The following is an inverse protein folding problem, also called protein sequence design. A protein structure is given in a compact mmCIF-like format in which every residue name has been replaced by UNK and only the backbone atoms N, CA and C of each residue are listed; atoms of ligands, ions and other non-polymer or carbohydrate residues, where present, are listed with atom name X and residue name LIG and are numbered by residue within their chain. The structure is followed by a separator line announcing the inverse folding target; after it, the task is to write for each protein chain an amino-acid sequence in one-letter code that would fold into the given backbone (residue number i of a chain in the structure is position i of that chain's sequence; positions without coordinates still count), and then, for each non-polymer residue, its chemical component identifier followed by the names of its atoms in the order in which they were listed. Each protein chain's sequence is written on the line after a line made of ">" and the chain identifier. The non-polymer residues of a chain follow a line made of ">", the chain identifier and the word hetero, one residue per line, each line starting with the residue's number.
data_IF_037052488187
#
_entry.id   IF_037052488187
#
_cell.length_a   1.000
_cell.length_b   1.000
_cell.length_c   1.000
_cell.angle_alpha   90.00
_cell.angle_beta   90.00
_cell.angle_gamma   90.00
#
_symmetry.space_group_name_H-M   'P 1'
#
loop_
_entity.id
_entity.type
_entity.pdbx_description
1 polymer ?
#
# COMPACT_ATOMS: atom_id res chain seq x y z
N UNK A 1 8.45 -17.40 -43.76
CA UNK A 1 10.04 -17.38 -43.16
C UNK A 1 11.64 -17.30 -44.00
N UNK A 2 11.96 -16.40 -43.90
CA UNK A 2 13.60 -16.30 -43.46
C UNK A 2 14.33 -16.30 -42.55
N UNK A 3 15.44 -17.14 -42.90
CA UNK A 3 16.66 -17.56 -41.98
C UNK A 3 17.14 -16.44 -41.07
N UNK A 4 17.51 -15.94 -40.01
CA UNK A 4 18.44 -15.53 -39.53
C UNK A 4 19.57 -15.95 -39.27
N UNK A 5 20.28 -15.56 -40.75
CA UNK A 5 21.61 -15.98 -40.65
C UNK A 5 22.43 -15.48 -39.67
N UNK A 6 23.55 -16.17 -39.14
CA UNK A 6 24.80 -16.24 -38.71
C UNK A 6 25.53 -15.50 -39.39
N UNK A 7 26.13 -14.28 -38.05
CA UNK A 7 27.35 -13.47 -39.41
C UNK A 7 26.75 -12.37 -39.21
N UNK A 8 25.76 -11.66 -38.71
CA UNK A 8 25.94 -9.67 -38.38
C UNK A 8 26.62 -9.71 -37.43
N UNK A 9 28.02 -9.47 -37.54
CA UNK A 9 28.75 -8.91 -36.46
C UNK A 9 27.94 -7.39 -36.08
N UNK A 10 27.11 -7.23 -35.05
CA UNK A 10 26.42 -6.20 -34.90
C UNK A 10 27.45 -5.01 -34.56
N UNK A 11 28.01 -4.46 -35.08
CA UNK A 11 28.46 -3.30 -35.16
C UNK A 11 28.05 -2.00 -34.58
N UNK A 12 28.60 -1.97 -33.10
CA UNK A 12 28.40 -1.16 -31.51
C UNK A 12 28.26 0.53 -32.77
N UNK A 13 27.13 1.09 -32.98
CA UNK A 13 27.20 2.34 -33.24
C UNK A 13 26.91 3.13 -32.29
N UNK A 14 27.63 3.84 -31.70
CA UNK A 14 27.82 4.91 -30.52
C UNK A 14 26.85 6.04 -30.50
N UNK A 15 25.62 5.62 -30.90
CA UNK A 15 24.26 6.42 -30.61
C UNK A 15 23.43 6.15 -29.53
N UNK A 16 23.28 6.37 -28.52
CA UNK A 16 22.98 6.01 -27.58
C UNK A 16 21.39 6.08 -27.70
N UNK A 17 20.82 4.96 -27.38
CA UNK A 17 19.54 4.95 -27.47
C UNK A 17 18.68 4.97 -28.89
N UNK A 18 18.27 3.67 -29.27
CA UNK A 18 17.01 3.25 -30.56
C UNK A 18 16.08 4.31 -30.38
N UNK A 19 15.69 4.89 -31.83
CA UNK A 19 14.47 5.58 -31.66
C UNK A 19 13.14 4.50 -32.00
N UNK A 20 13.05 3.33 -32.78
CA UNK A 20 12.45 2.57 -33.30
C UNK A 20 12.30 1.15 -32.48
N UNK A 21 13.74 1.12 -32.04
CA UNK A 21 13.79 -0.79 -31.47
C UNK A 21 14.81 -1.02 -29.97
N UNK A 22 14.05 -1.58 -29.24
CA UNK A 22 15.36 -1.59 -27.93
C UNK A 22 16.47 -1.95 -28.13
N UNK A 23 17.44 -1.82 -27.34
CA UNK A 23 18.85 -1.23 -28.07
C UNK A 23 19.41 -1.96 -26.63
N UNK A 24 20.65 -2.57 -27.06
CA UNK A 24 21.86 -3.17 -25.97
C UNK A 24 23.11 -2.21 -26.22
N UNK A 25 23.71 -1.98 -24.68
CA UNK A 25 24.85 -1.23 -24.51
C UNK A 25 25.96 -1.74 -23.85
N UNK A 26 27.04 -2.76 -24.89
CA UNK A 26 28.00 -2.90 -24.19
C UNK A 26 29.59 -2.11 -24.09
N UNK A 27 29.84 -1.79 -22.80
CA UNK A 27 31.52 -1.09 -23.08
C UNK A 27 32.21 -2.09 -23.16
N UNK A 28 33.67 -1.29 -23.75
CA UNK A 28 34.30 -2.29 -25.45
C UNK A 28 34.98 -3.37 -24.68
N UNK A 29 35.01 -3.83 -23.14
CA UNK A 29 35.44 -5.09 -22.81
C UNK A 29 34.08 -6.27 -21.70
N UNK A 30 33.22 -6.16 -21.85
CA UNK A 30 31.83 -6.59 -21.21
C UNK A 30 30.33 -6.91 -21.60
N UNK A 31 29.98 -8.20 -21.26
CA UNK A 31 28.29 -8.14 -21.67
C UNK A 31 27.43 -6.64 -22.01
N UNK A 32 26.29 -6.87 -22.36
CA UNK A 32 25.80 -5.16 -22.14
C UNK A 32 25.13 -4.98 -20.73
N UNK A 33 25.20 -3.86 -20.27
CA UNK A 33 25.37 -3.81 -19.06
C UNK A 33 23.86 -3.15 -18.74
N UNK A 34 23.68 -2.20 -19.84
CA UNK A 34 22.37 -1.83 -19.74
C UNK A 34 21.76 -2.06 -21.44
N UNK A 35 20.25 -1.83 -20.92
CA UNK A 35 19.06 -2.12 -22.25
C UNK A 35 18.38 -1.08 -22.31
N UNK A 36 17.77 -1.01 -23.07
CA UNK A 36 16.40 0.05 -23.18
C UNK A 36 15.75 0.33 -25.01
N UNK A 37 14.67 1.37 -24.37
CA UNK A 37 14.16 2.39 -25.80
C UNK A 37 14.40 3.65 -24.92
N UNK A 38 14.67 4.69 -25.53
CA UNK A 38 14.60 6.34 -25.49
C UNK A 38 14.16 6.94 -26.95
N UNK A 39 12.93 7.56 -26.49
CA UNK A 39 12.50 8.78 -27.89
C UNK A 39 12.39 9.90 -27.20
N UNK A 40 12.93 11.28 -27.42
CA UNK A 40 13.14 12.09 -27.58
C UNK A 40 12.67 13.02 -28.77
N UNK A 41 11.47 13.65 -28.72
CA UNK A 41 11.25 14.68 -29.66
C UNK A 41 10.52 15.89 -29.02
N UNK A 42 11.58 17.20 -29.47
CA UNK A 42 11.12 18.65 -28.28
C UNK A 42 11.47 18.12 -27.15
N UNK A 43 10.00 18.74 -26.20
CA UNK A 43 10.01 18.92 -24.99
C UNK A 43 9.34 17.09 -24.40
N UNK A 44 9.17 16.57 -25.33
CA UNK A 44 9.07 14.99 -25.17
C UNK A 44 9.57 13.93 -24.69
N UNK A 45 9.61 13.01 -23.70
CA UNK A 45 9.78 11.99 -23.51
C UNK A 45 9.20 10.75 -23.16
N UNK A 46 9.77 9.71 -23.85
CA UNK A 46 9.53 8.53 -23.42
C UNK A 46 10.53 7.37 -23.61
N UNK A 47 10.55 6.91 -22.58
CA UNK A 47 12.16 5.80 -22.05
C UNK A 47 11.59 5.05 -21.32
N UNK A 48 11.92 3.77 -22.05
CA UNK A 48 12.10 1.86 -21.16
C UNK A 48 13.93 1.79 -21.09
N UNK A 49 14.45 1.55 -19.48
CA UNK A 49 15.68 1.55 -19.52
C UNK A 49 15.65 0.32 -18.17
N UNK A 50 16.79 -0.57 -18.34
CA UNK A 50 16.86 -1.77 -17.81
C UNK A 50 18.42 -1.88 -17.55
N UNK A 51 18.96 -2.02 -16.58
CA UNK A 51 20.51 -1.83 -16.10
C UNK A 51 21.01 -3.40 -15.31
N UNK A 52 21.81 -4.05 -15.83
CA UNK A 52 22.03 -5.50 -15.51
C UNK A 52 22.95 -5.65 -14.61
N UNK A 53 23.71 -4.53 -14.43
CA UNK A 53 24.64 -4.96 -13.09
C UNK A 53 24.02 -5.37 -11.92
N UNK A 54 24.75 -6.51 -11.14
CA UNK A 54 23.68 -6.90 -9.97
C UNK A 54 23.54 -6.20 -8.92
N UNK A 55 24.77 -5.79 -8.64
CA UNK A 55 25.48 -4.36 -7.55
C UNK A 55 24.02 -2.68 -7.93
N UNK A 56 23.26 -2.82 -9.32
CA UNK A 56 22.44 -1.53 -9.10
C UNK A 56 21.66 -2.15 -10.51
N UNK A 57 21.26 -2.91 -10.19
CA UNK A 57 20.10 -3.46 -11.02
C UNK A 57 18.78 -2.85 -11.22
N UNK A 58 18.46 -2.34 -12.07
CA UNK A 58 16.87 -1.56 -12.03
C UNK A 58 16.38 -1.37 -13.24
N UNK A 59 14.56 -1.33 -12.99
CA UNK A 59 13.90 -0.82 -14.07
C UNK A 59 12.85 0.04 -14.29
N UNK A 60 13.45 1.18 -15.59
CA UNK A 60 12.88 2.31 -15.14
C UNK A 60 12.12 2.55 -16.54
N UNK A 61 10.39 3.19 -16.17
CA UNK A 61 10.01 3.84 -17.13
C UNK A 61 9.91 5.48 -17.23
N UNK A 62 10.08 6.06 -17.89
CA UNK A 62 9.52 7.76 -17.76
C UNK A 62 9.35 7.82 -19.20
N UNK A 63 7.98 9.27 -18.73
CA UNK A 63 7.58 9.98 -19.75
C UNK A 63 7.32 11.71 -18.96
N UNK A 64 7.91 12.35 -20.37
CA UNK A 64 7.51 13.59 -20.46
C UNK A 64 6.61 14.27 -21.42
N UNK A 65 5.93 14.45 -21.22
CA UNK A 65 5.11 15.31 -22.39
C UNK A 65 5.07 16.79 -21.77
N UNK A 66 5.29 18.13 -22.09
CA UNK A 66 4.96 19.07 -21.95
C UNK A 66 5.46 19.23 -20.39
N UNK A 67 4.03 19.70 -19.67
CA UNK A 67 4.62 20.10 -18.23
C UNK A 67 4.54 18.67 -16.60
N UNK A 68 3.91 17.79 -17.41
CA UNK A 68 3.49 16.23 -17.08
C UNK A 68 5.17 15.57 -17.35
N UNK A 69 5.34 15.33 -16.10
CA UNK A 69 6.90 13.99 -15.77
C UNK A 69 6.10 13.13 -14.65
N UNK A 70 6.04 11.65 -15.53
CA UNK A 70 6.00 10.60 -14.21
C UNK A 70 7.23 9.63 -15.15
N UNK A 71 7.45 9.08 -13.68
CA UNK A 71 8.04 7.57 -13.75
C UNK A 71 7.98 6.72 -12.78
N UNK A 72 7.96 5.52 -12.96
CA UNK A 72 7.94 3.99 -11.86
C UNK A 72 9.16 3.39 -12.40
N UNK A 73 10.20 3.46 -11.35
CA UNK A 73 11.28 2.62 -11.32
C UNK A 73 11.39 1.68 -10.44
N UNK A 74 12.26 0.14 -10.84
CA UNK A 74 12.16 -0.45 -9.64
C UNK A 74 13.33 -1.26 -9.77
N UNK A 75 14.26 -1.73 -8.60
CA UNK A 75 14.84 -2.15 -8.42
C UNK A 75 15.96 -1.93 -7.16
N UNK A 76 17.50 -1.20 -7.48
CA UNK A 76 18.16 -0.62 -7.05
C UNK A 76 17.85 0.84 -7.52
N UNK A 77 17.23 1.81 -6.55
CA UNK A 77 16.66 3.32 -7.15
C UNK A 77 17.72 4.11 -6.33
N UNK A 78 18.75 4.60 -7.24
CA UNK A 78 19.85 5.38 -6.41
C UNK A 78 19.23 6.60 -6.62
N UNK A 79 19.30 7.39 -5.85
CA UNK A 79 19.02 9.02 -5.77
C UNK A 79 20.27 9.19 -6.99
N UNK A 80 20.00 10.75 -7.15
CA UNK A 80 21.31 11.08 -8.13
C UNK A 80 21.96 11.91 -7.42
N UNK A 81 22.41 12.38 -6.26
CA UNK A 81 23.19 12.32 -5.12
C UNK A 81 22.90 11.65 -3.98
N UNK A 82 24.37 10.95 -3.68
CA UNK A 82 24.51 10.52 -2.01
C UNK A 82 23.89 10.84 -0.99
N UNK A 83 22.90 9.93 -1.23
CA UNK A 83 21.94 9.52 -0.06
C UNK A 83 21.66 7.84 -0.50
N UNK A 84 21.37 7.36 0.81
CA UNK A 84 20.71 5.99 1.04
C UNK A 84 20.50 5.11 -0.15
N UNK A 85 20.88 3.89 -0.73
CA UNK A 85 20.13 3.22 -2.09
C UNK A 85 19.07 3.04 -1.57
N UNK A 86 17.86 3.13 -2.32
CA UNK A 86 16.65 2.91 -2.08
C UNK A 86 16.35 1.61 -3.14
N UNK A 87 15.54 0.59 -2.20
CA UNK A 87 15.24 -0.74 -3.03
C UNK A 87 14.07 -0.80 -2.77
N UNK A 88 13.11 -1.38 -4.57
CA UNK A 88 11.58 -1.16 -4.18
C UNK A 88 11.33 -0.53 -5.83
N UNK A 89 10.33 -0.30 -5.33
CA UNK A 89 9.13 -0.08 -6.64
C UNK A 89 8.77 1.95 -6.41
N UNK A 90 9.27 2.62 -7.39
CA UNK A 90 9.16 4.26 -6.39
C UNK A 90 8.18 4.50 -7.85
N UNK A 91 6.84 5.28 -7.83
CA UNK A 91 6.07 5.94 -8.96
C UNK A 91 6.15 7.42 -8.32
N UNK A 92 6.59 7.68 -9.24
CA UNK A 92 6.70 9.68 -9.27
C UNK A 92 6.20 10.50 -10.07
N UNK A 93 5.80 11.24 -10.04
CA UNK A 93 4.49 12.03 -11.02
C UNK A 93 4.64 13.78 -10.55
N UNK A 94 4.39 14.98 -11.21
CA UNK A 94 4.08 16.36 -10.80
C UNK A 94 2.39 15.96 -10.84
N UNK A 95 1.75 15.04 -11.65
CA UNK A 95 0.50 15.15 -11.51
C UNK A 95 -0.77 14.55 -10.69
N UNK A 96 -1.54 13.89 -10.88
CA UNK A 96 -2.58 12.95 -9.96
C UNK A 96 -2.17 11.54 -10.40
N UNK A 97 -1.60 10.49 -9.20
CA UNK A 97 -1.57 9.16 -9.06
C UNK A 97 -3.35 8.76 -8.81
N UNK A 98 -3.40 8.03 -9.79
CA UNK A 98 -4.78 7.53 -9.56
C UNK A 98 -4.73 5.73 -9.58
N UNK A 99 -4.85 5.16 -8.99
CA UNK A 99 -4.99 3.51 -8.42
C UNK A 99 -6.29 3.49 -8.75
N UNK A 100 -6.36 2.37 -9.61
CA UNK A 100 -8.01 2.12 -9.61
C UNK A 100 -8.34 0.41 -9.38
N UNK A 101 -8.51 -0.39 -8.81
CA UNK A 101 -8.92 -1.60 -9.04
C UNK A 101 -11.07 -1.82 -9.24
N UNK A 102 -11.10 -2.79 -10.41
CA UNK A 102 -12.35 -3.09 -11.03
C UNK A 102 -12.41 -3.98 -9.50
N UNK A 103 -11.60 -4.66 -8.57
CA UNK A 103 -11.99 -5.80 -7.90
C UNK A 103 -11.45 -5.49 -6.65
N UNK A 104 -10.70 -6.06 -5.56
CA UNK A 104 -10.40 -5.49 -4.37
C UNK A 104 -9.11 -4.88 -4.71
N UNK A 105 -8.65 -3.88 -3.52
CA UNK A 105 -7.38 -3.04 -3.82
C UNK A 105 -6.84 -3.28 -2.76
N UNK A 106 -5.29 -4.36 -2.43
CA UNK A 106 -4.53 -4.40 -1.31
C UNK A 106 -3.37 -3.49 -1.06
N UNK A 107 -2.79 -2.75 -0.01
CA UNK A 107 -1.66 -2.00 0.19
C UNK A 107 -1.44 -2.91 1.46
N UNK A 108 -0.07 -2.94 1.37
CA UNK A 108 0.50 -4.20 2.43
C UNK A 108 2.21 -3.62 2.44
N UNK A 109 2.68 -3.52 3.44
CA UNK A 109 3.81 -3.36 3.86
C UNK A 109 4.13 -4.81 4.41
N UNK A 110 3.41 -5.74 3.99
CA UNK A 110 4.43 -7.58 5.11
C UNK A 110 5.11 -7.77 3.60
N UNK A 111 6.34 -8.56 4.44
CA UNK A 111 6.73 -9.07 3.56
C UNK A 111 6.40 -10.34 2.97
N UNK A 112 7.17 -10.45 1.30
CA UNK A 112 6.16 -11.90 0.84
C UNK A 112 7.66 -12.34 0.06
N UNK A 113 7.70 -14.02 0.23
CA UNK A 113 8.67 -14.91 0.04
C UNK A 113 8.32 -14.91 -1.51
N UNK A 114 9.47 -15.39 -2.74
CA UNK A 114 9.16 -15.37 -3.98
C UNK A 114 7.81 -16.56 -3.97
N UNK A 115 8.02 -17.42 -3.34
CA UNK A 115 7.21 -18.57 -3.38
C UNK A 115 5.90 -18.01 -3.20
N UNK A 116 5.62 -16.92 -2.40
CA UNK A 116 4.35 -16.51 -1.87
C UNK A 116 3.69 -15.58 -2.76
N UNK A 117 4.52 -15.02 -3.43
CA UNK A 117 4.26 -14.10 -4.78
C UNK A 117 3.60 -14.62 -5.91
N UNK A 118 4.56 -15.86 -5.92
CA UNK A 118 3.50 -16.41 -7.12
C UNK A 118 2.58 -17.60 -7.27
N UNK A 119 2.17 -17.50 -6.29
CA UNK A 119 0.69 -18.03 -5.62
C UNK A 119 -0.53 -16.88 -5.87
N UNK A 120 0.04 -15.69 -5.84
CA UNK A 120 -0.89 -14.62 -5.53
C UNK A 120 -1.37 -14.59 -4.45
N UNK A 121 -0.97 -14.63 -3.45
CA UNK A 121 -0.56 -15.03 -2.29
C UNK A 121 -0.72 -13.75 -1.04
N UNK A 122 -1.67 -12.32 -1.20
CA UNK A 122 -1.24 -11.47 -0.77
C UNK A 122 -1.90 -11.74 0.96
N UNK A 123 -2.75 -12.93 1.23
CA UNK A 123 -3.46 -12.89 2.47
C UNK A 123 -3.40 -14.23 3.17
N UNK A 124 -2.37 -15.44 2.80
CA UNK A 124 -2.06 -15.97 3.08
C UNK A 124 -1.15 -15.55 4.43
N UNK A 125 -1.54 -15.74 5.71
CA UNK A 125 -1.13 -15.51 7.37
C UNK A 125 -0.54 -13.77 7.09
N UNK A 126 -1.36 -13.52 7.28
CA UNK A 126 -0.68 -11.91 8.10
C UNK A 126 -1.86 -11.82 9.18
N UNK A 127 -0.46 -12.60 10.56
CA UNK A 127 -1.07 -13.23 11.71
C UNK A 127 -1.57 -11.58 12.11
N UNK A 128 -1.05 -10.19 11.87
CA UNK A 128 -1.72 -8.74 12.15
C UNK A 128 -3.12 -8.77 11.80
N UNK A 129 -3.45 -9.43 10.82
CA UNK A 129 -5.13 -8.73 10.39
C UNK A 129 -5.82 -9.95 11.20
N UNK A 130 -5.64 -11.36 11.24
CA UNK A 130 -6.09 -11.94 12.18
C UNK A 130 -6.78 -11.92 13.75
N UNK A 131 -5.49 -11.04 14.45
CA UNK A 131 -5.08 -11.24 15.93
C UNK A 131 -5.77 -9.60 15.70
N UNK A 132 -6.45 -8.36 14.72
CA UNK A 132 -6.85 -7.26 14.85
C UNK A 132 -8.10 -7.85 14.41
N UNK A 133 -8.59 -8.81 13.53
CA UNK A 133 -10.16 -8.72 13.15
C UNK A 133 -10.78 -9.70 14.73
N UNK A 134 -9.99 -10.62 15.30
CA UNK A 134 -10.09 -11.69 16.51
C UNK A 134 -10.16 -10.63 17.77
N UNK A 135 -8.95 -9.89 18.33
CA UNK A 135 -8.99 -8.94 18.94
C UNK A 135 -10.41 -8.05 19.13
N UNK A 136 -10.49 -7.42 17.54
CA UNK A 136 -11.59 -6.64 17.55
C UNK A 136 -13.05 -7.13 17.67
N UNK A 137 -13.21 -8.17 17.60
CA UNK A 137 -14.10 -9.35 17.51
C UNK A 137 -14.86 -9.01 19.50
N UNK A 138 -13.71 -9.67 19.83
CA UNK A 138 -13.90 -10.15 21.45
C UNK A 138 -13.96 -8.84 22.08
N UNK A 139 -13.32 -7.55 21.56
CA UNK A 139 -13.49 -6.15 22.48
C UNK A 139 -14.82 -5.71 22.32
N UNK A 140 -15.75 -5.61 20.51
CA UNK A 140 -16.82 -5.78 20.33
C UNK A 140 -18.31 -6.21 21.18
N UNK A 141 -17.80 -8.00 21.69
CA UNK A 141 -18.46 -8.50 22.30
C UNK A 141 -18.88 -8.01 23.56
N UNK A 142 -17.20 -7.80 24.00
CA UNK A 142 -16.85 -7.29 25.78
C UNK A 142 -18.03 -5.98 26.38
N UNK A 143 -18.02 -4.66 25.20
CA UNK A 143 -18.05 -3.49 24.73
C UNK A 143 -19.66 -3.64 25.21
N UNK A 144 -20.61 -4.73 24.84
CA UNK A 144 -21.67 -4.65 23.96
C UNK A 144 -22.24 -5.59 25.46
N UNK A 145 -22.04 -6.11 25.91
CA UNK A 145 -21.83 -6.99 27.25
C UNK A 145 -22.24 -6.13 28.43
N UNK A 146 -20.82 -5.22 28.71
CA UNK A 146 -20.76 -4.15 30.02
C UNK A 146 -22.05 -2.93 29.51
N UNK A 147 -22.21 -2.72 27.77
CA UNK A 147 -23.44 -1.66 27.57
C UNK A 147 -24.80 -2.47 27.99
N UNK A 148 -24.80 -3.57 27.50
CA UNK A 148 -26.21 -4.25 28.08
C UNK A 148 -26.38 -4.29 29.91
N UNK A 149 -25.22 -4.44 30.59
CA UNK A 149 -25.54 -5.08 31.92
C UNK A 149 -25.79 -3.49 32.55
N UNK A 150 -25.05 -2.12 31.84
CA UNK A 150 -25.66 -0.81 32.65
C UNK A 150 -27.17 -0.47 31.99
N UNK A 151 -27.66 -1.15 31.10
CA UNK A 151 -29.01 -1.02 30.36
C UNK A 151 -28.85 -0.08 29.28
N UNK A 152 -28.02 0.18 29.03
CA UNK A 152 -27.77 0.84 27.81
C UNK A 152 -27.65 -0.19 26.32
N UNK A 153 -28.48 0.49 25.47
CA UNK A 153 -28.48 -0.19 24.41
C UNK A 153 -27.42 0.13 22.69
N UNK A 154 -26.59 -0.63 22.50
CA UNK A 154 -25.88 -0.90 21.15
C UNK A 154 -26.85 -0.76 20.37
N UNK A 155 -27.06 -0.33 19.26
CA UNK A 155 -27.61 -0.35 18.00
C UNK A 155 -26.50 -0.89 17.20
N UNK A 156 -26.78 -1.78 16.30
CA UNK A 156 -26.03 -2.27 15.11
C UNK A 156 -25.05 -3.63 15.83
N UNK A 157 -24.40 -3.71 16.81
CA UNK A 157 -23.97 -4.60 17.42
C UNK A 157 -23.64 -6.08 16.56
N UNK A 158 -25.14 -6.43 16.79
CA UNK A 158 -25.13 -7.75 15.41
C UNK A 158 -24.54 -7.59 14.18
N UNK A 159 -24.49 -6.58 13.77
CA UNK A 159 -24.55 -6.13 12.19
C UNK A 159 -22.66 -5.95 12.17
N UNK A 160 -22.23 -5.09 12.82
CA UNK A 160 -21.19 -4.78 12.98
C UNK A 160 -20.31 -6.52 13.37
N UNK A 161 -20.83 -6.93 14.32
CA UNK A 161 -20.50 -8.71 14.57
C UNK A 161 -20.12 -9.09 13.31
N UNK A 162 -21.62 -9.07 12.72
CA UNK A 162 -21.51 -10.33 11.46
C UNK A 162 -20.53 -9.31 10.36
N UNK A 163 -20.13 -8.16 10.28
CA UNK A 163 -19.20 -7.82 8.88
C UNK A 163 -17.54 -8.31 9.43
N UNK A 164 -17.36 -8.10 10.95
CA UNK A 164 -15.78 -8.09 11.24
C UNK A 164 -15.74 -9.87 11.07
N UNK A 165 -16.73 -10.70 11.15
CA UNK A 165 -16.38 -12.09 11.26
C UNK A 165 -16.27 -12.38 9.79
N UNK A 166 -17.16 -11.79 8.98
CA UNK A 166 -16.86 -11.94 7.47
C UNK A 166 -15.86 -11.52 7.15
N UNK A 167 -15.24 -10.46 7.58
CA UNK A 167 -13.95 -9.85 7.07
C UNK A 167 -12.91 -10.72 7.30
N UNK A 168 -13.20 -11.39 8.83
CA UNK A 168 -11.76 -11.69 9.20
C UNK A 168 -11.88 -13.89 8.58
N UNK A 169 -13.04 -14.07 8.56
CA UNK A 169 -13.25 -15.28 7.38
C UNK A 169 -12.76 -15.36 6.19
N UNK A 170 -12.78 -14.10 5.21
CA UNK A 170 -12.78 -14.40 4.10
C UNK A 170 -10.67 -13.72 4.06
N UNK A 171 -10.13 -12.95 4.89
CA UNK A 171 -9.07 -12.88 5.14
C UNK A 171 -8.37 -14.29 5.46
N UNK A 172 -8.90 -15.34 6.31
CA UNK A 172 -8.50 -16.43 6.80
C UNK A 172 -8.53 -17.63 5.71
N UNK A 173 -9.91 -17.56 5.16
CA UNK A 173 -9.94 -18.57 4.08
C UNK A 173 -9.97 -18.87 2.68
N UNK A 174 -9.52 -17.58 2.54
CA UNK A 174 -9.12 -16.71 0.95
C UNK A 174 -7.60 -16.80 0.65
N UNK A 175 -7.33 -16.75 -0.97
CA UNK A 175 -5.70 -16.30 -0.98
C UNK A 175 -6.01 -14.93 -1.76
N UNK A 176 -7.55 -14.30 -2.22
CA UNK A 176 -7.74 -13.55 -2.62
C UNK A 176 -8.93 -12.66 -2.04
N UNK A 177 -9.20 -11.69 -2.22
CA UNK A 177 -9.93 -11.03 -1.45
C UNK A 177 -11.05 -10.66 -2.60
N UNK A 178 -12.45 -10.89 -2.46
CA UNK A 178 -13.31 -11.25 -3.00
C UNK A 178 -14.78 -9.78 -3.21
N UNK A 179 -14.43 -9.42 -1.52
CA UNK A 179 -15.63 -8.43 -1.66
C UNK A 179 -14.34 -7.11 -1.98
N UNK A 180 -14.93 -5.74 -2.79
CA UNK A 180 -14.19 -5.03 -3.33
C UNK A 180 -14.33 -4.13 -2.45
N UNK A 181 -13.38 -4.09 -1.52
CA UNK A 181 -13.04 -2.73 -0.75
C UNK A 181 -11.36 -2.95 -0.67
N UNK A 182 -11.03 -1.66 -0.07
CA UNK A 182 -9.60 -1.63 -0.02
C UNK A 182 -8.84 -2.14 1.35
N UNK A 183 -7.67 -2.37 1.45
CA UNK A 183 -7.32 -3.05 2.16
C UNK A 183 -5.99 -2.80 2.99
N UNK A 184 -5.87 -1.79 3.76
CA UNK A 184 -4.44 -0.97 3.78
C UNK A 184 -3.89 -1.93 5.31
N UNK A 185 -2.89 -2.64 4.92
CA UNK A 185 -2.73 -3.71 6.38
C UNK A 185 -1.22 -3.29 6.48
N UNK A 186 -0.41 -3.40 7.35
CA UNK A 186 1.16 -3.19 7.95
C UNK A 186 1.21 -3.53 9.46
N UNK A 187 3.02 -4.52 8.58
CA UNK A 187 3.89 -5.12 10.47
C UNK A 187 3.89 -3.75 11.26
N UNK A 188 3.73 -2.63 10.93
CA UNK A 188 4.11 -1.69 11.53
C UNK A 188 2.90 -0.68 11.69
N UNK A 189 3.32 0.33 12.42
CA UNK A 189 2.52 1.18 12.38
C UNK A 189 1.97 2.19 10.94
N UNK A 190 0.20 2.45 10.81
CA UNK A 190 0.23 3.11 9.51
C UNK A 190 -0.19 4.58 10.18
N UNK A 191 -0.05 5.32 9.71
CA UNK A 191 -0.59 6.79 9.42
C UNK A 191 -0.85 7.81 8.89
N UNK A 192 -2.01 8.60 8.96
CA UNK A 192 -2.61 9.34 7.67
C UNK A 192 -2.00 10.78 8.10
N UNK A 193 -1.65 11.43 7.44
CA UNK A 193 -0.55 12.42 7.73
C UNK A 193 -1.35 13.85 6.77
N UNK A 194 -1.83 14.88 7.13
CA UNK A 194 -2.01 16.25 6.15
C UNK A 194 -1.70 17.53 6.79
N UNK A 195 -1.56 18.12 6.37
CA UNK A 195 -1.08 19.80 6.87
C UNK A 195 -2.70 20.62 6.50
N UNK A 196 -3.35 20.13 5.84
CA UNK A 196 -5.03 19.92 5.18
C UNK A 196 -5.65 19.42 6.10
N UNK A 197 -7.48 19.35 6.26
CA UNK A 197 -8.29 18.58 6.76
C UNK A 197 -8.43 16.99 6.14
N UNK A 198 -7.84 16.26 6.84
CA UNK A 198 -8.14 14.78 6.90
C UNK A 198 -9.71 14.34 6.89
N UNK A 199 -10.46 13.67 5.87
CA UNK A 199 -11.63 13.57 6.64
C UNK A 199 -11.62 11.98 6.14
N UNK A 200 -12.54 10.93 7.44
CA UNK A 200 -12.74 9.76 7.09
C UNK A 200 -14.45 9.46 7.04
N UNK A 201 -15.13 9.22 6.53
CA UNK A 201 -16.53 9.19 6.23
C UNK A 201 -17.11 7.75 5.67
N UNK A 202 -18.07 7.20 6.15
CA UNK A 202 -18.88 6.41 6.36
C UNK A 202 -20.26 6.69 4.98
N UNK A 203 -20.76 5.96 4.60
CA UNK A 203 -22.15 5.60 4.34
C UNK A 203 -23.11 5.27 4.84
N UNK A 204 -22.25 4.42 5.69
CA UNK A 204 -23.12 3.16 6.78
C UNK A 204 -22.33 3.32 8.17
N UNK A 205 -21.41 2.06 8.32
CA UNK A 205 -20.96 2.16 9.51
C UNK A 205 -19.54 2.70 9.29
N UNK A 206 -18.93 2.71 11.14
CA UNK A 206 -17.66 3.25 10.72
C UNK A 206 -17.10 2.78 12.54
N UNK A 207 -16.41 1.62 12.55
CA UNK A 207 -15.64 1.03 13.44
C UNK A 207 -14.42 1.16 13.61
N UNK A 208 -13.60 1.35 14.64
CA UNK A 208 -12.59 1.77 14.92
C UNK A 208 -12.10 1.34 16.46
N UNK A 209 -11.20 0.35 16.54
CA UNK A 209 -10.90 -0.79 17.77
C UNK A 209 -9.44 -0.46 17.97
N UNK A 210 -8.75 -0.83 19.17
CA UNK A 210 -7.68 -0.57 19.11
C UNK A 210 -7.25 -1.01 20.50
N UNK A 211 -6.08 -2.23 20.51
CA UNK A 211 -5.88 -2.82 21.71
C UNK A 211 -5.50 -2.15 23.12
N UNK A 212 -5.12 -0.75 22.56
CA UNK A 212 -4.71 -0.20 24.21
C UNK A 212 -5.42 1.18 23.58
N UNK A 213 -5.03 2.68 24.20
CA UNK A 213 -5.89 3.46 23.90
C UNK A 213 -6.36 4.35 22.29
N UNK A 214 -7.36 4.88 22.84
CA UNK A 214 -7.73 6.04 21.55
C UNK A 214 -7.37 6.74 22.25
N UNK A 215 -6.36 7.46 21.78
CA UNK A 215 -5.81 9.38 21.80
C UNK A 215 -6.25 9.72 20.48
N UNK A 216 -7.15 10.95 21.13
CA UNK A 216 -7.53 12.00 20.42
C UNK A 216 -7.41 12.96 21.06
N UNK A 217 -6.19 13.71 20.33
CA UNK A 217 -6.02 15.12 21.04
C UNK A 217 -6.21 16.66 19.66
N UNK A 218 -7.05 17.55 20.02
CA UNK A 218 -7.24 18.50 19.32
C UNK A 218 -6.71 19.75 19.55
N UNK A 219 -6.20 20.68 18.37
CA UNK A 219 -5.45 21.48 18.85
C UNK A 219 -6.59 22.93 19.66
N UNK A 220 -7.50 22.52 19.26
CA UNK A 220 -8.36 23.75 19.75
C UNK A 220 -9.91 23.50 19.96
N UNK A 221 -10.23 22.30 19.52
CA UNK A 221 -11.52 21.73 19.80
C UNK A 221 -12.01 20.59 19.05
N UNK A 222 -12.80 19.69 20.14
CA UNK A 222 -13.28 18.38 20.11
C UNK A 222 -14.57 18.41 20.48
N UNK A 223 -15.11 18.17 19.13
CA UNK A 223 -16.89 17.71 18.81
C UNK A 223 -17.14 16.88 18.31
N UNK A 224 -18.39 16.18 19.05
CA UNK A 224 -18.93 15.19 18.80
C UNK A 224 -20.20 15.10 18.71
N UNK A 225 -20.84 14.81 17.29
CA UNK A 225 -22.37 15.03 17.05
C UNK A 225 -22.92 13.61 16.93
N UNK A 226 -23.82 13.20 18.03
CA UNK A 226 -24.65 12.12 17.03
C UNK A 226 -25.71 12.64 16.73
N UNK A 227 -26.86 12.04 16.16
CA UNK A 227 -28.36 11.59 15.48
C UNK A 227 -29.37 11.47 16.39
N UNK A 228 -28.62 10.51 17.54
CA UNK A 228 -29.52 9.58 18.28
C UNK A 228 -28.76 9.34 19.73
N UNK A 229 -28.05 9.22 19.69
CA UNK A 229 -27.37 8.61 21.32
C UNK A 229 -25.53 8.97 20.82
N UNK A 230 -25.38 9.47 22.22
CA UNK A 230 -23.75 9.51 22.36
C UNK A 230 -23.61 8.52 23.53
N UNK A 231 -23.22 7.65 23.64
CA UNK A 231 -23.02 6.26 24.57
C UNK A 231 -21.07 6.34 24.93
N UNK A 232 -21.00 7.07 25.94
CA UNK A 232 -19.35 6.76 26.97
C UNK A 232 -19.36 5.94 27.77
N UNK A 233 -18.99 4.24 27.46
CA UNK A 233 -18.77 3.38 28.38
C UNK A 233 -17.32 2.87 28.60
N UNK A 234 -17.10 3.15 29.84
CA UNK A 234 -15.67 2.89 30.63
C UNK A 234 -15.79 1.48 31.47
N UNK A 235 -14.78 0.26 30.89
CA UNK A 235 -14.72 -0.72 31.97
C UNK A 235 -13.86 -0.34 33.20
N UNK A 236 -14.08 -0.02 34.40
CA UNK A 236 -12.95 0.21 35.15
C UNK A 236 -12.79 -1.45 35.77
N UNK A 237 -11.74 -1.99 35.59
CA UNK A 237 -11.38 -3.18 36.33
C UNK A 237 -10.77 -2.54 37.50
N UNK A 238 -11.38 -2.81 38.58
CA UNK A 238 -11.08 -2.58 40.09
C UNK A 238 -9.69 -2.65 40.34
N UNK A 239 -8.77 -1.75 40.14
CA UNK A 239 -7.72 -1.31 41.00
C UNK A 239 -8.46 -0.34 41.92
N UNK A 240 -7.60 -1.04 43.19
CA UNK A 240 -8.71 -0.05 44.36
C UNK A 240 -8.54 1.53 44.53
N UNK A 241 -9.44 1.69 45.25
CA UNK A 241 -9.69 2.72 45.76
C UNK A 241 -8.02 3.89 45.50
N UNK A 242 -8.45 5.31 45.24
CA UNK A 242 -7.65 6.33 45.36
C UNK A 242 -8.25 7.41 44.39
N UNK A 243 -8.31 8.68 45.13
CA UNK A 243 -9.30 9.87 44.47
C UNK A 243 -8.87 10.14 43.66
N UNK A 244 -10.19 10.98 42.52
CA UNK A 244 -10.41 12.42 41.53
C UNK A 244 -9.21 13.22 42.69
N UNK A 245 -8.58 13.81 42.08
CA UNK A 245 -7.73 15.38 42.13
C UNK A 245 -8.37 16.36 40.61
#
# INVERSE_FOLDING_TARGET
>A
MQSIGDSEHLINTGSLLSTTRPSLFATNEEQAIESGYRHIVDDTLSEWITDHRSEQAYSQLSIKDGQVAASIKMGVINPVKDSAKRQGISATTNAQINIKSGEALVLSTQPQTHAQSEQHNYQHHTPTLIQTSLGGQHLVERLTQLATGLGRTVNDHSLIKTQLEATSDEQQSKTHQQTPYTLIDSAADTSYVSEDLLIQRTMSEMISTTQQNIMISSGDTHSQVSSESLNLIADYEMLGALPIV
#
